data_IF_313973154938
#
_entry.id   IF_313973154938
#
_cell.length_a   1.000
_cell.length_b   1.000
_cell.length_c   1.000
_cell.angle_alpha   90.00
_cell.angle_beta   90.00
_cell.angle_gamma   90.00
#
_symmetry.space_group_name_H-M   'P 1'
#
loop_
_entity.id
_entity.type
_entity.pdbx_description
1 polymer ?
#
# COMPACT_ATOMS: atom_id res chain seq x y z
N UNK A 1 -9.04 10.46 -16.47
CA UNK A 1 -9.01 10.08 -17.71
C UNK A 1 -7.45 8.84 -17.94
N UNK A 2 -7.85 7.65 -18.28
CA UNK A 2 -6.53 7.08 -18.64
C UNK A 2 -5.81 7.54 -19.77
N UNK A 3 -4.60 7.87 -20.23
CA UNK A 3 -3.37 8.75 -21.07
C UNK A 3 -3.32 6.98 -21.56
N UNK A 4 -3.99 6.65 -22.55
CA UNK A 4 -2.96 5.51 -23.47
C UNK A 4 -1.59 5.55 -23.81
N UNK A 5 -0.62 4.81 -23.67
CA UNK A 5 0.36 4.36 -23.77
C UNK A 5 0.37 4.97 -25.63
N UNK A 6 0.59 6.53 -26.17
CA UNK A 6 1.12 7.08 -27.37
C UNK A 6 1.94 5.73 -27.98
N UNK A 7 0.90 5.04 -28.94
CA UNK A 7 2.12 4.62 -29.93
C UNK A 7 3.42 5.36 -30.11
N UNK A 8 4.43 4.77 -30.45
CA UNK A 8 5.58 5.62 -31.25
C UNK A 8 5.50 6.61 -32.42
N UNK A 9 5.31 7.41 -32.47
CA UNK A 9 5.10 8.38 -33.70
C UNK A 9 6.02 8.32 -34.84
N UNK A 10 5.11 7.44 -36.02
CA UNK A 10 6.28 7.00 -36.76
C UNK A 10 6.89 8.50 -38.22
N UNK A 11 6.52 9.31 -37.04
CA UNK A 11 6.69 10.86 -37.67
C UNK A 11 7.97 11.59 -37.57
N UNK A 12 8.99 11.41 -37.45
CA UNK A 12 10.44 11.91 -37.21
C UNK A 12 9.84 13.64 -36.97
N UNK A 13 9.85 13.98 -35.37
CA UNK A 13 10.06 15.41 -35.30
C UNK A 13 11.00 16.46 -35.97
N UNK A 14 10.60 17.37 -37.11
CA UNK A 14 12.02 18.08 -38.04
C UNK A 14 13.02 18.63 -36.85
N UNK A 15 12.41 18.62 -36.01
CA UNK A 15 13.65 20.14 -34.96
C UNK A 15 14.04 19.24 -33.72
N UNK A 16 13.84 18.06 -33.58
CA UNK A 16 13.88 17.14 -32.96
C UNK A 16 14.31 15.79 -33.05
N UNK A 17 15.64 15.17 -33.06
CA UNK A 17 16.07 14.03 -33.30
C UNK A 17 15.22 13.30 -32.14
N UNK A 18 15.05 12.05 -32.28
CA UNK A 18 14.37 10.81 -31.24
C UNK A 18 15.30 10.45 -30.53
N UNK A 19 15.18 10.51 -29.06
CA UNK A 19 16.09 10.23 -28.09
C UNK A 19 16.54 9.23 -28.43
N UNK A 20 15.77 7.92 -28.73
CA UNK A 20 16.49 7.00 -29.17
C UNK A 20 17.97 6.66 -30.24
N UNK A 21 17.84 7.75 -31.05
CA UNK A 21 18.79 7.94 -31.67
C UNK A 21 19.80 8.36 -31.45
N UNK A 22 20.04 9.15 -30.25
CA UNK A 22 21.34 9.63 -29.64
C UNK A 22 21.69 8.76 -28.78
N UNK A 23 21.25 7.91 -27.87
CA UNK A 23 21.57 7.00 -27.09
C UNK A 23 22.56 5.56 -27.65
N UNK A 24 23.05 5.47 -27.08
CA UNK A 24 23.70 3.88 -26.90
C UNK A 24 22.96 2.72 -26.96
N UNK A 25 22.59 2.13 -27.81
CA UNK A 25 21.71 1.26 -27.94
C UNK A 25 22.26 -0.20 -27.19
N UNK A 26 22.89 -0.08 -27.10
CA UNK A 26 23.64 -1.26 -26.33
C UNK A 26 24.07 -1.47 -25.20
N UNK A 27 23.13 0.30 -24.23
CA UNK A 27 23.23 0.34 -23.25
C UNK A 27 22.18 -0.71 -22.66
N UNK A 28 22.54 -1.31 -21.28
CA UNK A 28 21.61 -2.60 -20.93
C UNK A 28 20.25 -2.15 -20.43
N UNK A 29 20.30 -0.84 -20.03
CA UNK A 29 18.50 -0.03 -19.53
C UNK A 29 17.85 -0.12 -20.65
N UNK A 30 18.26 0.04 -21.59
CA UNK A 30 18.06 0.16 -22.73
C UNK A 30 16.84 -0.66 -23.35
N UNK A 31 18.44 -2.33 -23.82
CA UNK A 31 17.85 -3.48 -24.23
C UNK A 31 16.50 -3.76 -23.05
N UNK A 32 16.70 -3.79 -21.46
CA UNK A 32 15.77 -3.36 -20.84
C UNK A 32 14.41 -3.03 -20.87
N UNK A 33 14.99 -1.67 -21.12
CA UNK A 33 13.30 -1.31 -21.56
C UNK A 33 12.85 -1.94 -22.88
N UNK A 34 13.46 -2.45 -23.76
CA UNK A 34 12.64 -3.06 -24.56
C UNK A 34 12.34 -4.54 -24.44
N UNK A 35 12.82 -5.12 -23.44
CA UNK A 35 12.71 -6.17 -23.10
C UNK A 35 11.35 -6.31 -22.41
N UNK A 36 10.97 -5.88 -21.61
CA UNK A 36 9.53 -5.62 -21.11
C UNK A 36 8.74 -5.44 -22.06
N UNK A 37 7.70 -6.52 -21.97
CA UNK A 37 6.02 -6.01 -22.54
C UNK A 37 5.50 -5.04 -21.41
N UNK A 38 5.58 -4.06 -22.12
CA UNK A 38 4.69 -2.84 -20.97
C UNK A 38 3.26 -3.01 -20.98
N UNK A 39 2.30 -3.90 -22.54
CA UNK A 39 1.26 -3.58 -22.64
C UNK A 39 0.28 -4.13 -21.10
N UNK A 40 1.53 -5.28 -20.75
CA UNK A 40 0.73 -6.43 -19.49
C UNK A 40 0.38 -5.52 -18.36
N UNK A 41 1.45 -4.34 -18.58
CA UNK A 41 1.08 -3.61 -16.95
C UNK A 41 -0.17 -2.38 -17.54
N UNK A 42 -0.43 -2.38 -18.86
CA UNK A 42 -1.59 -0.92 -18.84
C UNK A 42 -3.02 -1.62 -18.80
N UNK A 43 -2.52 -3.06 -19.17
CA UNK A 43 -3.95 -4.09 -19.44
C UNK A 43 -4.87 -4.17 -17.66
N UNK A 44 -3.23 -4.80 -17.08
CA UNK A 44 -3.25 -5.12 -15.70
C UNK A 44 -4.05 -3.70 -14.43
N UNK A 45 -3.28 -2.33 -14.80
CA UNK A 45 -3.55 -1.45 -14.25
C UNK A 45 -4.87 -0.73 -14.82
N UNK A 46 -5.44 -0.72 -15.81
CA UNK A 46 -6.75 -0.13 -16.41
C UNK A 46 -7.44 0.02 -15.22
N UNK A 47 -7.71 -0.86 -14.55
CA UNK A 47 -8.80 -1.12 -13.43
C UNK A 47 -9.36 0.23 -12.43
N UNK A 48 -7.80 0.31 -12.40
CA UNK A 48 -7.71 1.70 -11.06
C UNK A 48 -7.77 2.90 -11.87
N UNK A 49 -8.13 3.10 -12.84
CA UNK A 49 -8.10 4.84 -13.61
C UNK A 49 -9.43 4.59 -14.74
N UNK A 50 -9.95 5.57 -14.43
CA UNK A 50 -11.59 6.42 -15.13
C UNK A 50 -10.84 6.51 -16.07
N UNK A 51 -11.73 6.12 -17.25
CA UNK A 51 -11.63 6.60 -18.61
C UNK A 51 -11.77 7.94 -19.18
N UNK A 52 -12.92 8.25 -18.37
CA UNK A 52 -14.02 9.45 -18.71
C UNK A 52 -14.51 10.81 -17.60
N UNK A 53 -13.78 10.50 -16.51
CA UNK A 53 -13.53 11.22 -15.53
C UNK A 53 -12.30 12.11 -14.96
N UNK A 54 -12.46 12.80 -14.68
CA UNK A 54 -11.17 14.02 -13.96
C UNK A 54 -10.22 14.13 -14.35
N UNK A 55 -9.16 14.61 -13.51
CA UNK A 55 -7.48 15.06 -14.35
C UNK A 55 -7.46 13.54 -15.17
N UNK A 56 -6.32 13.73 -16.12
CA UNK A 56 -5.64 12.87 -16.87
C UNK A 56 -4.68 11.97 -16.19
N UNK A 57 -4.59 11.40 -15.90
CA UNK A 57 -3.62 10.40 -15.40
C UNK A 57 -2.50 10.61 -16.08
N UNK A 58 -1.32 10.14 -15.42
CA UNK A 58 0.29 10.13 -15.92
C UNK A 58 -0.22 8.64 -16.54
N UNK A 59 0.92 8.22 -17.42
CA UNK A 59 1.60 6.92 -18.24
C UNK A 59 1.67 5.72 -17.58
N UNK A 60 1.01 4.71 -17.51
CA UNK A 60 1.37 3.33 -16.46
C UNK A 60 2.46 3.51 -16.35
N UNK A 61 3.19 3.03 -17.83
CA UNK A 61 4.75 2.89 -18.15
C UNK A 61 5.43 3.64 -17.41
N UNK A 62 5.27 5.35 -17.13
CA UNK A 62 6.03 6.02 -16.89
C UNK A 62 6.02 5.64 -14.98
N UNK A 63 4.51 5.34 -14.42
CA UNK A 63 4.96 5.15 -12.98
C UNK A 63 5.61 3.79 -12.91
N UNK A 64 5.15 2.72 -13.73
CA UNK A 64 6.02 1.32 -13.61
C UNK A 64 7.37 1.59 -13.67
N UNK A 65 7.74 2.20 -14.61
CA UNK A 65 9.10 2.43 -14.83
C UNK A 65 10.08 3.34 -13.87
N UNK A 66 9.68 4.27 -13.55
CA UNK A 66 9.99 4.95 -12.08
C UNK A 66 10.44 4.21 -11.07
N UNK A 67 9.54 3.26 -10.56
CA UNK A 67 9.38 2.23 -9.27
C UNK A 67 10.09 1.01 -10.34
N UNK A 68 10.20 0.81 -11.05
CA UNK A 68 11.31 0.05 -11.47
C UNK A 68 13.18 0.13 -11.40
N UNK A 69 13.24 1.60 -11.65
CA UNK A 69 14.18 2.25 -11.70
C UNK A 69 14.84 2.79 -10.38
N UNK A 70 13.71 3.08 -9.45
CA UNK A 70 13.75 2.71 -8.17
C UNK A 70 14.57 1.82 -7.56
N UNK A 71 14.20 0.78 -7.81
CA UNK A 71 14.74 -0.53 -7.51
C UNK A 71 15.74 -1.19 -7.54
N UNK A 72 16.52 -1.34 -8.77
CA UNK A 72 17.35 -1.22 -10.07
C UNK A 72 18.47 -0.26 -9.07
N UNK A 73 18.31 1.09 -8.86
CA UNK A 73 19.71 1.50 -8.59
C UNK A 73 19.59 1.91 -7.32
N UNK A 74 18.80 1.38 -6.24
CA UNK A 74 18.67 1.64 -4.62
C UNK A 74 18.29 3.35 -4.18
N UNK A 75 17.44 3.86 -4.78
CA UNK A 75 17.29 5.60 -4.63
C UNK A 75 15.87 5.32 -4.09
N UNK A 76 15.71 6.88 -3.77
CA UNK A 76 14.29 7.13 -3.00
C UNK A 76 13.61 8.20 -4.18
N UNK A 77 12.16 8.21 -3.45
CA UNK A 77 10.91 8.47 -4.29
C UNK A 77 11.82 9.96 -5.05
N UNK A 78 12.06 10.86 -4.48
CA UNK A 78 12.52 12.30 -4.77
C UNK A 78 14.06 11.76 -5.65
N UNK A 79 14.95 11.66 -5.56
CA UNK A 79 16.73 11.25 -5.66
C UNK A 79 15.99 10.03 -7.71
N UNK A 80 15.12 9.58 -7.44
CA UNK A 80 14.72 8.65 -9.01
C UNK A 80 13.88 9.79 -9.91
N UNK A 81 13.08 10.67 -9.53
CA UNK A 81 12.22 11.74 -10.22
C UNK A 81 13.23 13.12 -10.75
N UNK A 82 14.27 12.98 -9.78
CA UNK A 82 15.60 14.25 -10.06
C UNK A 82 16.37 13.67 -11.05
N UNK A 83 16.73 11.96 -10.95
CA UNK A 83 17.74 11.76 -11.85
C UNK A 83 16.98 11.37 -13.27
N UNK A 84 15.41 11.40 -13.62
CA UNK A 84 14.73 11.08 -14.45
C UNK A 84 14.57 12.43 -15.34
N UNK A 85 15.13 13.51 -14.31
CA UNK A 85 14.99 14.93 -15.23
C UNK A 85 16.76 15.34 -15.93
N UNK A 86 17.68 14.53 -15.43
CA UNK A 86 18.94 14.59 -15.27
C UNK A 86 19.37 14.00 -16.61
N UNK A 87 18.70 12.80 -16.73
CA UNK A 87 19.49 11.02 -17.50
C UNK A 87 18.08 11.06 -18.60
N UNK A 88 18.60 11.82 -19.87
CA UNK A 88 17.99 10.82 -20.88
C UNK A 88 17.71 8.95 -20.92
N UNK A 89 18.37 8.92 -20.47
CA UNK A 89 18.23 7.16 -20.54
C UNK A 89 16.83 6.93 -19.38
N UNK A 90 16.89 7.12 -18.46
CA UNK A 90 15.60 7.14 -17.80
C UNK A 90 14.61 7.40 -18.79
N UNK A 91 14.64 8.38 -18.85
CA UNK A 91 13.69 9.22 -19.75
C UNK A 91 12.75 8.58 -20.93
N UNK A 92 13.89 7.67 -21.76
CA UNK A 92 13.62 6.55 -23.05
C UNK A 92 12.91 5.30 -21.93
N UNK A 93 13.28 5.09 -20.63
CA UNK A 93 12.91 3.74 -20.18
C UNK A 93 11.43 3.93 -19.59
N UNK A 94 10.99 4.83 -19.48
CA UNK A 94 9.80 5.47 -19.19
C UNK A 94 8.83 5.60 -20.36
N UNK A 95 9.54 5.51 -21.61
CA UNK A 95 8.71 5.80 -22.67
C UNK A 95 8.44 6.92 -23.52
N UNK A 96 9.17 7.63 -23.26
CA UNK A 96 9.45 9.43 -23.72
C UNK A 96 10.65 9.26 -24.87
N UNK A 97 9.74 9.69 -26.03
CA UNK A 97 10.14 9.64 -27.34
C UNK A 97 11.18 10.89 -27.68
N UNK A 98 10.77 12.15 -26.46
CA UNK A 98 12.05 13.39 -27.07
C UNK A 98 12.15 13.08 -25.68
N UNK A 99 13.70 14.12 -25.06
CA UNK A 99 14.36 14.24 -24.22
C UNK A 99 13.41 15.83 -23.51
N UNK A 100 12.75 15.44 -22.25
CA UNK A 100 12.15 16.57 -21.49
C UNK A 100 12.69 17.10 -20.22
N UNK A 101 13.27 18.52 -20.41
CA UNK A 101 14.23 18.71 -19.40
C UNK A 101 13.54 19.33 -17.60
N UNK A 102 12.23 18.21 -17.34
CA UNK A 102 11.22 18.74 -16.48
C UNK A 102 11.27 17.46 -15.55
N UNK A 103 10.65 17.86 -14.22
CA UNK A 103 10.18 16.98 -13.81
C UNK A 103 8.97 16.31 -13.55
N UNK A 104 8.84 14.38 -14.22
CA UNK A 104 7.76 14.04 -14.44
C UNK A 104 6.73 13.88 -14.05
N UNK A 105 6.96 13.67 -12.67
CA UNK A 105 5.74 13.82 -11.51
C UNK A 105 6.05 14.48 -9.99
N UNK A 106 5.27 14.85 -8.97
CA UNK A 106 5.64 14.66 -7.87
C UNK A 106 6.07 13.29 -7.05
N UNK A 107 7.32 13.08 -6.44
CA UNK A 107 7.65 12.44 -5.72
C UNK A 107 6.09 11.60 -5.08
N UNK A 108 5.15 12.33 -4.66
CA UNK A 108 4.31 11.84 -3.36
C UNK A 108 3.37 11.19 -4.45
N UNK A 109 3.42 11.65 -5.91
CA UNK A 109 2.72 10.62 -6.99
C UNK A 109 2.67 8.95 -6.87
N UNK A 110 4.03 8.33 -6.34
CA UNK A 110 4.67 7.32 -6.66
C UNK A 110 4.29 7.16 -5.42
N UNK A 111 4.21 7.50 -4.19
CA UNK A 111 3.42 6.84 -2.92
C UNK A 111 1.82 6.83 -3.01
N UNK A 112 1.23 7.72 -3.97
CA UNK A 112 -0.14 7.70 -3.88
C UNK A 112 -0.29 6.13 -5.12
N UNK A 113 0.18 6.32 -6.29
CA UNK A 113 0.39 5.13 -6.97
C UNK A 113 0.50 3.67 -6.54
N UNK A 114 1.89 3.54 -5.51
CA UNK A 114 1.90 1.96 -5.05
C UNK A 114 0.51 2.00 -3.91
N UNK A 115 0.03 2.86 -3.36
CA UNK A 115 -1.05 2.48 -2.26
C UNK A 115 -2.28 1.91 -3.42
N UNK A 116 -2.37 2.75 -4.70
CA UNK A 116 -3.51 2.23 -5.55
C UNK A 116 -3.23 0.90 -5.67
N UNK A 117 -2.22 0.64 -6.40
CA UNK A 117 -1.98 -0.93 -7.08
C UNK A 117 -2.11 -1.79 -6.02
N UNK A 118 -1.82 -1.68 -4.99
CA UNK A 118 -1.53 -2.54 -3.60
C UNK A 118 -0.86 -3.66 -3.90
N UNK A 119 -1.02 -4.36 -2.89
CA UNK A 119 0.10 -5.77 -3.09
C UNK A 119 0.04 -6.15 -3.89
N UNK A 120 -1.04 -7.18 -4.69
CA UNK A 120 -1.42 -7.82 -6.21
C UNK A 120 -0.71 -6.85 -7.02
N UNK A 121 -1.33 -5.78 -7.29
CA UNK A 121 -0.18 -5.02 -8.65
C UNK A 121 1.12 -4.60 -8.34
N UNK A 122 1.87 -4.72 -6.88
CA UNK A 122 2.93 -4.81 -6.56
C UNK A 122 3.82 -6.43 -6.79
N UNK A 123 2.46 -7.16 -6.41
CA UNK A 123 3.39 -8.55 -7.10
C UNK A 123 3.50 -9.21 -8.62
N UNK A 124 2.38 -8.21 -9.22
CA UNK A 124 2.74 -8.25 -10.67
C UNK A 124 3.98 -7.91 -11.50
N UNK A 125 4.53 -6.50 -11.14
CA UNK A 125 5.76 -6.08 -11.57
C UNK A 125 7.06 -6.84 -11.03
N UNK A 126 6.66 -7.27 -9.57
CA UNK A 126 7.72 -8.37 -9.29
C UNK A 126 7.88 -9.86 -9.57
N UNK A 127 6.79 -9.78 -10.23
CA UNK A 127 6.83 -11.90 -11.26
C UNK A 127 7.08 -11.45 -12.26
N UNK A 128 6.96 -10.11 -13.17
CA UNK A 128 7.87 -9.92 -14.59
C UNK A 128 9.27 -10.17 -14.55
N UNK A 129 9.65 -8.92 -13.10
CA UNK A 129 11.04 -8.63 -13.41
C UNK A 129 12.05 -10.25 -12.81
N UNK A 130 11.08 -11.37 -11.84
CA UNK A 130 11.77 -12.00 -11.70
C UNK A 130 11.92 -12.61 -13.30
N UNK A 131 10.77 -13.25 -13.94
CA UNK A 131 10.29 -13.75 -15.60
C UNK A 131 11.57 -13.38 -16.39
N UNK A 132 11.81 -12.22 -16.29
CA UNK A 132 13.12 -11.39 -16.87
C UNK A 132 14.56 -12.21 -17.06
N UNK A 133 14.72 -12.68 -15.63
CA UNK A 133 15.77 -13.44 -15.37
C UNK A 133 15.90 -14.43 -15.80
N UNK A 134 14.82 -15.07 -16.55
CA UNK A 134 14.63 -16.25 -17.28
C UNK A 134 15.54 -17.84 -16.31
N UNK A 135 15.87 -18.48 -17.22
CA UNK A 135 16.46 -19.71 -16.49
C UNK A 135 17.40 -19.60 -15.37
N UNK A 136 17.99 -18.53 -14.70
CA UNK A 136 18.60 -18.17 -13.71
C UNK A 136 18.00 -17.77 -12.55
N UNK A 137 16.39 -18.00 -12.22
CA UNK A 137 15.60 -17.39 -11.89
C UNK A 137 15.10 -18.59 -10.98
N UNK A 138 15.55 -19.87 -10.96
CA UNK A 138 15.24 -21.37 -11.15
C UNK A 138 16.22 -21.78 -10.71
N UNK A 139 16.30 -21.01 -9.52
CA UNK A 139 17.62 -21.98 -8.57
C UNK A 139 16.58 -22.64 -7.40
N UNK A 140 17.27 -23.98 -7.70
CA UNK A 140 16.71 -25.08 -6.77
C UNK A 140 16.26 -24.63 -5.52
N UNK A 141 17.07 -24.21 -4.72
CA UNK A 141 17.42 -23.52 -3.82
C UNK A 141 17.21 -22.03 -3.42
N UNK A 142 16.14 -21.24 -2.72
CA UNK A 142 16.81 -20.34 -2.70
C UNK A 142 17.09 -19.74 -1.52
N UNK A 143 18.50 -19.09 -1.15
CA UNK A 143 19.50 -19.07 -0.08
C UNK A 143 18.82 -17.75 0.23
N UNK A 144 17.54 -17.53 1.16
CA UNK A 144 17.18 -16.34 1.97
C UNK A 144 17.84 -15.72 3.04
N UNK A 145 19.05 -15.28 3.18
CA UNK A 145 19.55 -14.84 4.03
C UNK A 145 18.95 -13.82 4.64
N UNK A 146 18.40 -15.01 5.76
CA UNK A 146 17.72 -13.52 6.88
C UNK A 146 18.34 -12.79 7.84
N UNK A 147 19.20 -12.31 7.46
CA UNK A 147 20.43 -11.83 8.03
C UNK A 147 19.83 -10.28 8.90
N UNK A 148 18.71 -9.62 8.09
CA UNK A 148 18.41 -8.26 8.79
C UNK A 148 16.81 -8.33 8.11
N UNK A 149 16.03 -9.31 8.96
CA UNK A 149 14.63 -8.69 9.35
C UNK A 149 14.50 -8.95 10.73
N UNK A 150 14.38 -7.71 11.63
CA UNK A 150 14.10 -7.68 12.77
C UNK A 150 12.51 -8.98 13.27
N UNK A 151 13.51 -10.30 13.32
CA UNK A 151 12.49 -11.15 13.73
C UNK A 151 11.47 -10.37 15.10
N UNK A 152 10.23 -10.69 14.68
CA UNK A 152 9.64 -10.20 16.45
C UNK A 152 9.90 -11.35 17.18
N UNK A 153 10.68 -11.55 17.81
CA UNK A 153 11.42 -12.40 18.91
C UNK A 153 11.65 -11.14 19.87
N UNK A 154 11.22 -10.55 20.50
CA UNK A 154 10.94 -10.23 21.89
C UNK A 154 12.11 -11.33 22.49
N UNK A 155 13.27 -10.65 22.76
CA UNK A 155 13.73 -11.87 23.66
C UNK A 155 13.65 -11.86 24.83
N UNK A 156 13.39 -13.42 25.50
CA UNK A 156 12.38 -12.84 26.75
C UNK A 156 12.85 -12.73 28.16
N UNK A 157 13.41 -11.17 27.96
CA UNK A 157 14.00 -11.00 29.13
C UNK A 157 12.58 -10.54 30.39
N UNK A 158 12.50 -11.85 31.20
CA UNK A 158 11.06 -11.71 32.70
C UNK A 158 10.49 -10.86 33.19
N UNK A 159 11.07 -9.68 33.18
CA UNK A 159 10.92 -8.59 33.13
C UNK A 159 9.63 -7.65 32.46
N UNK A 160 9.76 -7.63 31.42
CA UNK A 160 8.95 -7.36 30.00
C UNK A 160 7.75 -8.30 30.17
N UNK A 161 8.06 -9.48 30.05
CA UNK A 161 6.71 -10.71 30.87
C UNK A 161 5.84 -10.20 31.85
N UNK A 162 6.81 -10.18 32.56
CA UNK A 162 5.98 -9.37 33.87
C UNK A 162 5.03 -8.12 33.71
N UNK A 163 5.93 -6.98 33.40
CA UNK A 163 5.18 -6.13 32.86
C UNK A 163 3.64 -6.50 32.06
N UNK A 164 4.14 -7.04 31.15
CA UNK A 164 2.89 -7.72 29.95
C UNK A 164 1.34 -8.03 30.43
N UNK A 165 2.14 -8.65 31.62
CA UNK A 165 1.06 -9.72 32.13
C UNK A 165 0.09 -8.67 33.41
N UNK A 166 0.78 -7.72 34.19
CA UNK A 166 0.16 -6.99 34.85
C UNK A 166 -0.59 -5.77 34.37
N UNK A 167 -0.13 -5.41 33.02
CA UNK A 167 -1.30 -4.83 32.25
C UNK A 167 -1.96 -5.34 31.66
N UNK A 168 -2.40 -6.50 31.82
CA UNK A 168 -3.04 -7.70 31.26
C UNK A 168 -4.22 -7.75 32.04
N UNK A 169 -3.60 -8.34 33.12
CA UNK A 169 -4.21 -8.12 34.81
C UNK A 169 -5.21 -7.04 35.18
N UNK A 170 -4.88 -5.66 34.39
CA UNK A 170 -5.30 -4.66 35.14
C UNK A 170 -6.59 -4.23 33.71
N UNK A 171 -6.02 -4.50 33.08
CA UNK A 171 -7.62 -4.20 31.82
C UNK A 171 -8.64 -5.31 31.56
N UNK A 172 -8.30 -6.65 32.41
CA UNK A 172 -9.07 -7.22 32.47
C UNK A 172 -10.17 -7.18 34.25
N UNK A 173 -9.54 -6.73 35.06
CA UNK A 173 -9.49 -5.78 36.36
C UNK A 173 -11.03 -4.78 35.98
N UNK A 174 -10.25 -4.41 35.00
CA UNK A 174 -11.61 -2.63 34.62
C UNK A 174 -12.60 -3.38 33.76
N UNK A 175 -12.45 -4.44 32.99
CA UNK A 175 -13.62 -5.01 31.96
C UNK A 175 -14.52 -5.98 33.16
N UNK A 176 -13.62 -6.78 34.09
CA UNK A 176 -14.90 -7.39 35.01
C UNK A 176 -15.50 -6.30 35.83
N UNK A 177 -14.67 -5.35 36.33
CA UNK A 177 -16.00 -4.57 37.14
C UNK A 177 -16.78 -3.96 36.24
N UNK A 178 -16.79 -3.95 34.97
CA UNK A 178 -17.71 -2.70 34.21
C UNK A 178 -18.86 -4.30 33.99
N UNK A 179 -18.32 -5.69 33.88
CA UNK A 179 -19.48 -6.23 33.82
C UNK A 179 -20.41 -7.39 35.15
N UNK A 180 -19.59 -6.79 36.34
CA UNK A 180 -20.18 -7.28 37.15
C UNK A 180 -20.80 -5.76 37.69
N UNK A 181 -20.63 -4.34 37.40
CA UNK A 181 -21.81 -3.42 37.97
C UNK A 181 -23.36 -3.56 36.99
N UNK A 182 -23.53 -3.81 35.83
CA UNK A 182 -24.60 -4.67 34.95
C UNK A 182 -25.57 -5.34 36.32
N UNK A 183 -25.21 -6.86 36.78
CA UNK A 183 -25.85 -7.36 37.48
C UNK A 183 -26.16 -6.83 38.54
N UNK A 184 -25.24 -5.86 39.21
CA UNK A 184 -25.69 -5.48 40.80
C UNK A 184 -27.48 -4.18 40.21
N UNK A 185 -27.11 -3.00 39.69
CA UNK A 185 -27.68 -2.57 38.82
C UNK A 185 -29.21 -2.53 38.85
N UNK A 186 -29.00 -3.98 38.01
CA UNK A 186 -30.29 -5.08 37.72
C UNK A 186 -31.23 -4.87 39.02
N UNK A 187 -29.92 -6.07 39.96
CA UNK A 187 -30.60 -6.40 41.51
C UNK A 187 -31.02 -5.04 41.86
N UNK A 188 -30.32 -3.99 42.54
CA UNK A 188 -30.43 -2.99 43.31
C UNK A 188 -32.00 -2.31 42.22
N UNK A 189 -32.45 -1.95 41.15
CA UNK A 189 -33.41 -1.86 40.43
C UNK A 189 -34.50 -2.94 40.81
N UNK A 190 -34.49 -4.25 40.58
CA UNK A 190 -35.93 -4.97 41.37
C UNK A 190 -35.85 -4.77 42.85
N UNK A 191 -34.60 -5.06 43.63
CA UNK A 191 -35.07 -4.90 45.02
C UNK A 191 -36.13 -3.18 45.60
N UNK A 192 -35.52 -2.25 44.14
CA UNK A 192 -35.97 -0.85 44.48
C UNK A 192 -37.92 -1.10 44.29
N UNK A 193 -37.49 -1.91 42.97
CA UNK A 193 -38.86 -1.70 42.95
C UNK A 193 -40.24 -2.87 43.71
N UNK A 194 -39.39 -3.88 44.03
CA UNK A 194 -39.89 -4.80 44.88
C UNK A 194 -40.31 -3.85 46.57
N UNK A 195 -39.16 -3.35 47.09
CA UNK A 195 -40.25 -2.64 48.01
C UNK A 195 -40.92 -1.33 48.01
N UNK A 196 -41.15 -0.56 46.71
CA UNK A 196 -42.03 0.24 46.42
C UNK A 196 -43.61 -0.54 46.28
N UNK A 197 -43.08 -1.27 45.93
CA UNK A 197 -45.01 -2.36 45.52
C UNK A 197 -45.25 -2.78 46.84
N UNK A 198 -44.43 -3.32 47.97
CA UNK A 198 -44.51 -3.90 48.98
C UNK A 198 -44.86 -2.60 49.74
N UNK A 199 -44.51 -1.60 50.05
CA UNK A 199 -45.20 0.11 50.20
C UNK A 199 -46.64 0.05 50.18
N UNK A 200 -46.99 0.51 48.89
CA UNK A 200 -47.87 0.75 47.86
C UNK A 200 -49.07 -0.36 48.64
N UNK A 201 -48.96 -1.50 48.54
CA UNK A 201 -50.09 -3.12 49.24
C UNK A 201 -50.37 -2.75 50.57
N UNK A 202 -49.18 -1.87 51.58
CA UNK A 202 -49.29 -1.61 53.01
C UNK A 202 -50.04 -0.56 53.23
N UNK A 203 -50.20 0.16 51.67
CA UNK A 203 -51.43 1.51 51.77
C UNK A 203 -52.73 1.81 51.37
N UNK A 204 -52.73 0.34 50.61
CA UNK A 204 -54.04 0.20 50.20
C UNK A 204 -55.14 -0.20 51.63
N UNK A 205 -56.21 0.23 51.82
CA UNK A 205 -56.97 0.55 52.99
C UNK A 205 -58.17 -1.03 52.81
N UNK A 206 -58.24 -1.69 54.35
CA UNK A 206 -58.60 -3.17 53.89
C UNK A 206 -60.49 -2.67 53.67
N UNK A 207 -61.02 -3.50 52.96
CA UNK A 207 -62.77 -3.19 52.71
C UNK A 207 -62.86 -3.08 54.62
N UNK A 208 -63.59 -2.46 54.84
CA UNK A 208 -64.68 -2.43 56.32
C UNK A 208 -65.89 -3.68 55.94
N UNK A 209 -65.59 -4.52 56.79
CA UNK A 209 -66.56 -5.47 56.94
C UNK A 209 -67.52 -5.12 57.40
N UNK A 210 -68.99 -5.07 56.84
CA UNK A 210 -70.54 -5.05 57.22
C UNK A 210 -71.17 -6.22 56.77
#
# INVERSE_FOLDING_TARGET
>A
MLTKSSPISTQSNLFHSELFSQLDVKDPLIQLANTINWTVFDDAFEQHYSQDNGRPSKPIRLMVGLLLLKQLENLSDERVVLQFKRNPYYQYFCGYSNYMPGMPCNATELVHFRKRIGVKGFNLIFKMSVALHGKQAQESSVLIDTTVQEKNITYPTDAKLALKSSIALTSWQSVMAFNNAEPMLKRLKTAALAFVTSAMLKSVPKPRKL
#
